data_IF_192997716091
#
_entry.id   IF_192997716091
#
_cell.length_a   1.000
_cell.length_b   1.000
_cell.length_c   1.000
_cell.angle_alpha   90.00
_cell.angle_beta   90.00
_cell.angle_gamma   90.00
#
_symmetry.space_group_name_H-M   'P 1'
#
loop_
_entity.id
_entity.type
_entity.pdbx_description
1 polymer ?
#
# COMPACT_ATOMS: atom_id res chain seq x y z
N UNK A 1 -18.44 -20.51 10.02
CA UNK A 1 -18.26 -18.48 10.66
C UNK A 1 -19.49 -18.96 11.49
N UNK A 2 -19.47 -18.31 12.68
CA UNK A 2 -20.14 -18.48 14.36
C UNK A 2 -20.98 -16.69 13.89
N UNK A 3 -22.16 -16.78 14.44
CA UNK A 3 -23.26 -15.83 14.02
C UNK A 3 -22.86 -14.90 14.53
N UNK A 4 -22.12 -14.56 15.52
CA UNK A 4 -21.30 -13.56 16.89
C UNK A 4 -20.53 -12.79 15.41
N UNK A 5 -19.55 -13.65 15.07
CA UNK A 5 -18.69 -13.32 13.96
C UNK A 5 -19.14 -12.24 12.77
N UNK A 6 -19.88 -12.73 12.15
CA UNK A 6 -21.05 -12.16 11.39
C UNK A 6 -21.59 -10.67 11.49
N UNK A 7 -22.00 -10.72 13.07
CA UNK A 7 -22.69 -9.55 13.80
C UNK A 7 -21.29 -8.08 13.79
N UNK A 8 -19.80 -9.11 13.72
CA UNK A 8 -19.36 -8.65 14.38
C UNK A 8 -18.66 -7.42 13.08
N UNK A 9 -18.88 -8.49 11.36
CA UNK A 9 -18.40 -7.98 10.44
C UNK A 9 -19.78 -7.46 9.99
N UNK A 10 -20.60 -7.53 10.13
CA UNK A 10 -21.06 -6.21 9.02
C UNK A 10 -21.68 -4.94 10.02
N UNK A 11 -21.00 -4.81 11.58
CA UNK A 11 -21.05 -3.72 12.10
C UNK A 11 -19.38 -2.48 11.97
N UNK A 12 -18.70 -3.96 11.64
CA UNK A 12 -17.38 -2.88 11.50
C UNK A 12 -17.16 -2.51 9.44
N UNK A 13 -17.90 -3.05 8.85
CA UNK A 13 -18.44 -3.27 7.13
C UNK A 13 -19.40 -1.73 7.06
N UNK A 14 -20.42 -1.71 8.06
CA UNK A 14 -20.92 -0.02 8.43
C UNK A 14 -20.75 1.22 8.75
N UNK A 15 -19.63 0.51 9.77
CA UNK A 15 -18.61 1.67 10.60
C UNK A 15 -18.00 2.12 9.33
N UNK A 16 -17.08 1.57 8.45
CA UNK A 16 -16.25 1.62 7.08
C UNK A 16 -17.04 2.47 6.27
N UNK A 17 -18.49 2.13 5.98
CA UNK A 17 -19.02 2.81 4.42
C UNK A 17 -19.32 4.14 4.80
N UNK A 18 -20.10 4.65 6.30
CA UNK A 18 -20.08 5.43 7.55
C UNK A 18 -19.04 6.81 7.31
N UNK A 19 -17.65 5.81 7.42
CA UNK A 19 -16.41 6.75 7.82
C UNK A 19 -16.24 7.24 6.45
N UNK A 20 -16.13 6.38 5.80
CA UNK A 20 -15.60 6.90 3.72
C UNK A 20 -16.62 8.02 2.98
N UNK A 21 -17.96 7.45 3.63
CA UNK A 21 -18.86 8.58 2.80
C UNK A 21 -18.70 9.81 3.69
N UNK A 22 -18.20 10.07 4.68
CA UNK A 22 -17.81 11.70 4.40
C UNK A 22 -16.68 12.29 4.21
N UNK A 23 -16.30 11.95 3.09
CA UNK A 23 -14.76 12.43 2.32
C UNK A 23 -15.79 12.83 0.89
N UNK A 24 -17.40 12.40 0.75
CA UNK A 24 -17.61 13.06 -0.03
C UNK A 24 -17.25 12.55 -1.81
N UNK A 25 -16.73 10.93 -1.52
CA UNK A 25 -16.18 10.56 -2.73
C UNK A 25 -17.04 9.48 -3.68
N UNK A 26 -16.73 9.10 -4.53
CA UNK A 26 -17.26 7.79 -5.12
C UNK A 26 -16.95 6.12 -3.77
N UNK A 27 -17.74 5.79 -4.19
CA UNK A 27 -17.45 4.50 -3.19
C UNK A 27 -16.00 3.50 -3.62
N UNK A 28 -16.17 3.61 -4.99
CA UNK A 28 -15.00 2.63 -5.76
C UNK A 28 -13.44 3.48 -6.08
N UNK A 29 -13.67 4.58 -5.47
CA UNK A 29 -12.19 5.75 -5.09
C UNK A 29 -11.39 4.33 -3.80
N UNK A 30 -12.58 4.08 -2.85
CA UNK A 30 -11.89 4.14 -1.72
C UNK A 30 -11.56 1.94 -1.68
N UNK A 31 -11.21 1.71 -3.16
CA UNK A 31 -11.31 0.13 -3.20
C UNK A 31 -10.12 -0.35 -2.68
N UNK A 32 -8.87 0.57 -3.36
CA UNK A 32 -7.12 0.04 -3.01
C UNK A 32 -7.26 0.51 -1.41
N UNK A 33 -7.63 0.89 -0.78
CA UNK A 33 -7.36 1.84 0.92
C UNK A 33 -8.16 0.20 1.25
N UNK A 34 -9.64 0.19 0.99
CA UNK A 34 -10.34 -1.16 1.78
C UNK A 34 -9.23 -2.70 1.86
N UNK A 35 -8.69 -2.38 0.19
CA UNK A 35 -7.88 -3.58 -0.03
C UNK A 35 -6.89 -3.80 0.93
N UNK A 36 -6.13 -3.07 1.13
CA UNK A 36 -4.75 -2.49 2.09
C UNK A 36 -4.94 -2.79 3.23
N UNK A 37 -6.68 -2.23 3.76
CA UNK A 37 -6.63 -2.11 5.47
C UNK A 37 -7.24 -3.88 5.85
N UNK A 38 -8.16 -4.87 4.93
CA UNK A 38 -8.13 -6.33 5.20
C UNK A 38 -6.78 -6.76 4.69
N UNK A 39 -6.35 -6.72 3.52
CA UNK A 39 -5.54 -7.86 2.91
C UNK A 39 -4.26 -7.43 3.01
N UNK A 40 -3.64 -6.19 3.68
CA UNK A 40 -2.60 -6.03 3.00
C UNK A 40 -1.88 -5.30 1.55
N UNK A 41 -0.41 -5.13 1.78
CA UNK A 41 -0.26 -4.58 0.59
C UNK A 41 -1.02 -3.18 -0.21
N UNK A 42 -0.04 -3.15 -1.31
CA UNK A 42 -0.67 -1.38 -1.74
C UNK A 42 -1.37 -2.31 -3.31
N UNK A 43 -2.60 -1.34 -3.55
CA UNK A 43 -3.69 -1.49 -4.41
C UNK A 43 -3.25 -0.40 -5.35
N UNK A 44 -4.13 -0.47 -6.15
CA UNK A 44 -4.55 0.43 -7.64
C UNK A 44 -5.94 0.08 -7.96
N UNK A 45 -6.94 1.28 -8.45
CA UNK A 45 -7.97 0.83 -9.09
C UNK A 45 -8.32 2.38 -10.38
N UNK A 46 -8.59 1.57 -11.13
CA UNK A 46 -8.42 2.14 -12.40
C UNK A 46 -10.09 2.38 -13.24
N UNK A 47 -10.73 3.75 -12.98
CA UNK A 47 -12.05 3.67 -14.45
C UNK A 47 -12.13 4.85 -14.96
N UNK A 48 -10.58 5.36 -15.41
CA UNK A 48 -10.69 6.32 -16.64
C UNK A 48 -10.75 7.60 -16.05
N UNK A 49 -11.67 7.81 -15.59
CA UNK A 49 -12.03 9.33 -14.60
C UNK A 49 -11.44 9.24 -13.54
N UNK A 50 -11.39 8.01 -12.94
CA UNK A 50 -11.05 8.31 -11.86
C UNK A 50 -10.44 7.17 -11.41
N UNK A 51 -8.60 7.26 -11.01
CA UNK A 51 -7.66 6.65 -10.82
C UNK A 51 -7.16 7.44 -8.90
N UNK A 52 -7.37 5.48 -8.72
CA UNK A 52 -6.65 5.84 -7.16
C UNK A 52 -5.60 4.72 -7.13
N UNK A 53 -4.76 4.83 -6.17
CA UNK A 53 -3.97 3.65 -5.65
C UNK A 53 -3.62 3.88 -4.07
N UNK A 54 -3.33 2.89 -3.53
CA UNK A 54 -2.66 2.80 -1.90
C UNK A 54 -1.64 2.61 -1.89
N UNK A 55 -0.74 3.35 -0.94
CA UNK A 55 0.43 3.04 -0.23
C UNK A 55 0.26 2.79 0.68
N UNK A 56 1.17 1.68 1.04
CA UNK A 56 1.49 1.23 2.65
C UNK A 56 2.73 1.92 3.08
N UNK A 57 2.79 2.33 4.53
CA UNK A 57 4.13 2.72 5.09
C UNK A 57 3.69 2.01 6.78
N UNK A 58 4.69 0.84 7.09
CA UNK A 58 4.55 0.18 7.80
C UNK A 58 6.24 0.64 9.45
N UNK A 59 6.00 0.95 10.28
CA UNK A 59 7.15 1.13 11.27
C UNK A 59 6.38 0.26 12.45
N UNK A 60 7.33 -0.04 13.16
CA UNK A 60 7.61 -0.58 14.74
C UNK A 60 7.73 0.02 15.97
N UNK A 61 7.12 0.72 16.85
CA UNK A 61 7.44 1.10 17.84
C UNK A 61 8.13 -0.19 18.91
N UNK A 62 9.33 -0.55 18.82
CA UNK A 62 9.91 -1.66 19.56
C UNK A 62 10.21 -0.93 20.72
N UNK A 63 9.64 -1.51 22.23
CA UNK A 63 9.81 -0.81 23.65
C UNK A 63 11.34 -2.17 24.31
N UNK A 64 12.67 -1.40 24.35
CA UNK A 64 13.39 -2.38 24.85
C UNK A 64 13.93 -2.87 26.10
N UNK A 65 13.02 -1.77 27.14
CA UNK A 65 12.80 -2.22 28.17
C UNK A 65 11.84 -3.27 28.26
N UNK A 66 10.47 -3.17 27.96
CA UNK A 66 9.39 -4.39 28.14
C UNK A 66 9.51 -5.54 26.64
N UNK A 67 10.46 -5.13 26.04
CA UNK A 67 10.63 -5.96 24.73
C UNK A 67 9.26 -6.50 24.37
N UNK A 68 8.32 -5.39 23.92
CA UNK A 68 7.33 -5.32 23.33
C UNK A 68 7.51 -4.59 22.10
N UNK A 69 6.66 -5.11 21.23
CA UNK A 69 6.60 -4.01 19.41
C UNK A 69 5.27 -4.11 19.30
N UNK A 70 5.00 -2.58 18.77
CA UNK A 70 3.58 -2.95 18.17
C UNK A 70 3.98 -1.85 16.79
N UNK A 71 3.45 -2.37 15.88
CA UNK A 71 3.72 -1.94 14.50
C UNK A 71 2.30 -0.89 14.43
N UNK A 72 2.72 0.06 13.74
CA UNK A 72 1.51 1.06 13.40
C UNK A 72 1.90 0.85 11.84
N UNK A 73 0.38 0.65 10.75
CA UNK A 73 0.24 0.68 9.63
C UNK A 73 -0.46 1.86 9.17
N UNK A 74 0.13 2.91 8.31
CA UNK A 74 -0.48 3.69 7.45
C UNK A 74 -0.83 3.46 5.99
N UNK A 75 -2.33 3.35 5.69
CA UNK A 75 -2.61 3.25 4.21
C UNK A 75 -2.67 4.45 3.63
N UNK A 76 -2.10 5.27 2.78
CA UNK A 76 -2.14 6.67 2.21
C UNK A 76 -3.00 6.06 0.70
N UNK A 77 -4.48 6.52 0.53
CA UNK A 77 -4.70 6.55 -0.53
C UNK A 77 -4.48 8.02 -1.34
N UNK A 78 -4.65 7.89 -2.78
CA UNK A 78 -4.13 9.01 -3.47
C UNK A 78 -5.22 8.82 -4.42
N UNK A 79 -5.97 9.95 -4.82
CA UNK A 79 -6.71 10.10 -6.31
C UNK A 79 -6.19 11.07 -7.20
N UNK A 80 -6.29 10.04 -7.93
CA UNK A 80 -5.22 10.90 -9.70
C UNK A 80 -4.04 11.39 -9.44
N UNK A 81 -3.43 10.30 -9.10
CA UNK A 81 -1.74 10.16 -8.63
C UNK A 81 -1.05 10.87 -9.87
N UNK A 82 -0.05 11.36 -9.65
CA UNK A 82 0.51 11.62 -10.15
C UNK A 82 2.65 12.00 -10.20
N UNK A 83 3.43 11.30 -10.90
CA UNK A 83 4.18 11.65 -10.59
C UNK A 83 5.18 13.11 -10.43
N UNK A 84 5.84 13.95 -9.84
CA UNK A 84 6.81 14.59 -9.16
C UNK A 84 8.24 14.43 -10.05
N UNK A 85 8.42 13.47 -8.95
CA UNK A 85 9.70 12.60 -8.77
C UNK A 85 9.69 11.44 -8.71
N UNK A 86 11.25 10.88 -9.55
CA UNK A 86 11.81 9.20 -9.33
C UNK A 86 13.16 9.18 -8.86
N UNK A 87 14.14 8.80 -8.34
CA UNK A 87 15.38 8.96 -7.18
C UNK A 87 16.07 7.12 -7.20
N UNK A 88 16.89 6.85 -7.43
CA UNK A 88 17.45 5.87 -7.51
C UNK A 88 17.18 4.22 -8.61
N UNK A 89 17.93 3.39 -8.15
CA UNK A 89 17.53 2.44 -8.75
C UNK A 89 17.59 0.74 -7.98
N UNK A 90 16.99 0.24 -7.75
CA UNK A 90 16.71 -0.80 -7.03
C UNK A 90 16.25 -2.03 -7.20
N UNK A 91 17.20 -3.15 -7.69
CA UNK A 91 16.82 -4.03 -7.93
C UNK A 91 16.62 -4.95 -7.11
N UNK A 92 15.08 -5.57 -7.04
CA UNK A 92 14.49 -6.13 -5.98
C UNK A 92 13.28 -7.61 -6.35
N UNK A 93 13.13 -8.40 -5.91
CA UNK A 93 12.22 -9.79 -6.03
C UNK A 93 10.99 -8.92 -5.76
N UNK A 94 9.91 -8.74 -6.75
CA UNK A 94 8.31 -8.70 -6.89
C UNK A 94 7.52 -9.58 -7.35
N UNK A 95 6.50 -10.07 -6.53
CA UNK A 95 4.96 -10.67 -7.60
C UNK A 95 3.83 -10.11 -7.63
N UNK A 96 3.22 -9.50 -8.76
CA UNK A 96 2.09 -9.03 -8.87
C UNK A 96 1.08 -10.13 -8.58
N UNK A 97 -0.28 -9.66 -8.04
CA UNK A 97 -1.57 -10.34 -7.97
C UNK A 97 -1.45 -11.15 -8.87
N UNK A 98 -1.43 -11.07 -10.02
CA UNK A 98 -1.49 -11.85 -11.85
C UNK A 98 -0.44 -13.06 -11.96
N UNK A 99 0.59 -12.79 -11.08
CA UNK A 99 1.83 -13.64 -11.49
C UNK A 99 1.80 -15.16 -10.08
N UNK A 100 1.85 -15.54 -10.70
CA UNK A 100 1.82 -16.79 -9.80
C UNK A 100 3.67 -17.05 -9.55
N UNK A 101 4.56 -16.84 -9.91
CA UNK A 101 5.77 -16.16 -9.46
C UNK A 101 6.39 -14.82 -8.97
N UNK A 102 7.54 -14.66 -8.58
CA UNK A 102 7.88 -13.49 -8.08
C UNK A 102 9.32 -13.00 -9.40
N UNK A 103 9.31 -12.02 -9.72
CA UNK A 103 10.23 -11.40 -10.92
C UNK A 103 11.37 -10.37 -10.20
N UNK A 104 12.52 -10.52 -10.57
CA UNK A 104 13.90 -9.29 -10.46
C UNK A 104 12.68 -8.30 -11.24
N UNK A 105 12.71 -7.16 -10.81
CA UNK A 105 12.27 -5.40 -11.62
C UNK A 105 13.32 -4.62 -11.00
N UNK A 106 13.19 -3.63 -11.50
CA UNK A 106 13.28 -2.13 -11.31
C UNK A 106 13.10 -1.05 -10.62
N UNK A 107 13.01 -0.93 -9.70
CA UNK A 107 11.78 0.61 -8.81
C UNK A 107 12.84 1.29 -8.62
N UNK A 108 12.55 2.67 -8.36
CA UNK A 108 12.89 3.65 -7.72
C UNK A 108 13.23 3.78 -6.54
N UNK A 109 14.35 4.15 -5.86
CA UNK A 109 14.57 4.35 -4.45
C UNK A 109 13.83 5.07 -3.32
N UNK A 110 13.25 6.06 -4.16
CA UNK A 110 12.25 7.43 -3.66
C UNK A 110 11.37 7.73 -4.91
N UNK A 111 10.43 8.05 -4.43
CA UNK A 111 9.34 9.17 -5.28
C UNK A 111 8.52 9.98 -4.44
N UNK A 112 8.51 10.49 -5.40
CA UNK A 112 7.38 11.56 -4.66
C UNK A 112 5.53 11.37 -5.52
N UNK A 113 4.78 11.49 -4.81
CA UNK A 113 3.58 11.72 -5.82
C UNK A 113 2.94 12.87 -5.04
N UNK A 114 1.99 13.31 -6.53
CA UNK A 114 1.02 14.50 -5.93
C UNK A 114 -0.30 13.81 -6.77
N UNK A 115 -1.38 14.58 -5.59
CA UNK A 115 -2.87 13.88 -5.53
C UNK A 115 -3.76 14.71 -5.91
N UNK A 116 -4.77 14.59 -6.24
CA UNK A 116 -6.10 15.46 -6.22
C UNK A 116 -6.45 16.15 -4.44
N UNK A 117 -6.13 14.59 -3.55
CA UNK A 117 -6.59 14.52 -2.70
C UNK A 117 -5.74 13.38 -1.92
N UNK A 118 -5.09 13.09 -0.80
CA UNK A 118 -4.62 12.48 -0.17
C UNK A 118 -5.44 11.78 1.51
N UNK A 119 -5.85 10.91 1.44
CA UNK A 119 -6.63 10.37 2.64
C UNK A 119 -5.76 9.33 3.26
N UNK A 120 -4.99 9.10 4.94
CA UNK A 120 -4.58 8.47 5.09
C UNK A 120 -5.51 7.90 6.12
N UNK A 121 -5.40 5.99 6.26
CA UNK A 121 -6.04 5.67 7.86
C UNK A 121 -5.05 4.70 8.43
N UNK A 122 -4.10 5.14 9.89
CA UNK A 122 -3.19 4.91 10.20
C UNK A 122 -4.15 4.09 11.27
N UNK A 123 -3.21 2.15 11.31
CA UNK A 123 -3.89 1.63 12.04
C UNK A 123 -2.82 1.13 13.15
N UNK A 124 -3.67 1.25 14.74
CA UNK A 124 -2.74 0.95 15.28
C UNK A 124 -3.12 -0.62 16.40
N UNK A 125 -1.62 -1.23 16.09
CA UNK A 125 -2.21 -2.25 16.72
C UNK A 125 -2.17 -2.20 18.28
N UNK A 126 -1.80 -1.67 18.57
CA UNK A 126 -1.71 -1.37 20.22
C UNK A 126 -3.32 -0.31 21.09
N UNK A 127 -3.55 0.43 20.19
CA UNK A 127 -4.80 0.89 20.46
C UNK A 127 -6.22 -0.05 20.09
N UNK A 128 -6.16 -0.66 19.15
CA UNK A 128 -7.04 -1.38 17.92
C UNK A 128 -7.94 -0.50 17.29
N UNK A 129 -7.23 0.54 17.10
CA UNK A 129 -8.34 1.41 15.90
C UNK A 129 -7.90 1.59 14.95
N UNK A 130 -8.33 2.18 13.97
CA UNK A 130 -8.15 2.97 12.52
C UNK A 130 -8.32 4.40 13.00
N UNK A 131 -7.68 5.25 12.99
CA UNK A 131 -7.30 7.12 12.35
C UNK A 131 -7.62 6.81 11.21
N UNK A 132 -8.76 7.74 10.51
CA UNK A 132 -8.42 8.13 9.09
C UNK A 132 -8.81 9.65 9.31
N UNK A 133 -7.60 9.87 8.23
CA UNK A 133 -7.80 11.69 7.87
C UNK A 133 -7.56 12.18 6.59
N UNK A 134 -8.05 13.16 5.97
CA UNK A 134 -7.59 13.80 4.62
C UNK A 134 -6.15 14.93 5.01
N UNK A 135 -5.06 14.60 4.05
CA UNK A 135 -3.98 15.68 4.55
C UNK A 135 -4.16 17.07 3.75
N UNK A 136 -4.08 18.12 4.10
CA UNK A 136 -3.94 18.70 3.48
C UNK A 136 -2.53 19.21 2.77
N UNK A 137 -1.74 18.79 2.69
CA UNK A 137 -0.79 18.78 1.84
C UNK A 137 -1.11 17.59 0.23
N UNK A 138 -0.87 18.11 -0.45
CA UNK A 138 -1.72 17.14 -2.15
C UNK A 138 -0.08 16.49 -2.76
N UNK A 139 1.09 16.44 -1.38
CA UNK A 139 2.07 15.80 -2.46
C UNK A 139 3.19 14.96 -1.33
N UNK A 140 2.99 13.68 -1.29
CA UNK A 140 3.66 12.92 -0.89
C UNK A 140 5.24 11.88 -0.88
N UNK A 141 6.28 12.08 -0.78
CA UNK A 141 7.80 11.29 -0.83
C UNK A 141 7.25 10.09 0.54
N UNK A 142 7.83 8.80 -0.46
CA UNK A 142 8.05 7.27 -0.27
C UNK A 142 9.71 7.34 -0.25
N UNK A 143 10.28 6.30 0.36
CA UNK A 143 11.71 5.54 0.26
C UNK A 143 11.28 4.03 0.77
N UNK A 144 12.13 3.54 -0.04
CA UNK A 144 12.53 2.03 0.38
C UNK A 144 11.08 1.32 -0.35
N UNK A 145 10.71 0.70 0.65
CA UNK A 145 9.58 -0.44 0.18
C UNK A 145 8.47 0.07 -0.31
N UNK A 146 7.65 1.42 0.48
CA UNK A 146 6.75 2.01 0.29
C UNK A 146 7.01 2.51 -1.26
N UNK A 147 8.05 3.65 -1.56
CA UNK A 147 8.76 4.11 -2.79
C UNK A 147 7.92 2.73 -3.80
N UNK A 148 8.27 1.23 -3.96
CA UNK A 148 8.48 0.72 -4.62
C UNK A 148 6.65 -0.44 -4.55
N UNK A 149 6.08 -0.29 -3.47
CA UNK A 149 4.65 0.00 -3.76
C UNK A 149 3.98 0.64 -4.41
N UNK A 150 4.22 2.15 -4.30
CA UNK A 150 3.82 3.68 -5.18
C UNK A 150 4.14 3.32 -6.68
N UNK A 151 5.54 2.99 -6.51
CA UNK A 151 5.84 2.83 -7.93
C UNK A 151 4.98 1.12 -8.85
N UNK A 152 4.52 0.28 -8.45
CA UNK A 152 4.09 -0.60 -8.94
C UNK A 152 2.67 -0.28 -8.92
N UNK A 153 2.03 0.24 -7.93
CA UNK A 153 0.88 0.61 -8.23
C UNK A 153 0.68 1.73 -9.36
N UNK A 154 1.28 2.42 -9.09
CA UNK A 154 1.54 3.69 -10.78
C UNK A 154 1.90 2.75 -12.04
N UNK A 155 2.70 2.26 -12.51
CA UNK A 155 2.10 1.19 -13.59
C UNK A 155 1.28 0.71 -13.84
N UNK A 156 0.25 0.20 -13.23
CA UNK A 156 -1.11 -0.55 -13.38
C UNK A 156 -1.99 0.74 -13.92
N UNK A 157 -1.65 1.80 -13.46
CA UNK A 157 -2.62 2.87 -13.93
C UNK A 157 -2.11 3.65 -15.05
N UNK A 158 -0.51 3.32 -15.21
CA UNK A 158 -0.15 3.47 -16.42
C UNK A 158 -0.06 2.75 -17.71
N UNK A 159 -0.91 1.41 -17.09
CA UNK A 159 -1.33 0.54 -18.15
C UNK A 159 0.24 -0.22 -18.67
N UNK A 160 1.16 0.00 -17.91
CA UNK A 160 2.41 -0.93 -17.85
C UNK A 160 2.87 -1.86 -17.37
N UNK A 161 3.05 -2.73 -18.31
CA UNK A 161 3.44 -4.45 -17.38
C UNK A 161 5.02 -4.68 -17.69
N UNK A 162 5.27 -4.63 -16.53
CA UNK A 162 6.89 -5.06 -16.55
C UNK A 162 7.10 -6.75 -16.20
N UNK A 163 7.56 -7.51 -17.29
CA UNK A 163 8.21 -8.74 -17.18
C UNK A 163 8.80 -9.30 -15.91
N UNK A 164 9.92 -8.19 -16.01
CA UNK A 164 11.14 -8.65 -14.86
C UNK A 164 12.05 -9.65 -14.92
N UNK A 165 12.90 -9.99 -14.52
CA UNK A 165 13.53 -11.30 -14.87
C UNK A 165 12.96 -12.71 -13.82
N UNK A 166 12.95 -13.83 -14.57
CA UNK A 166 12.26 -14.54 -13.64
C UNK A 166 12.81 -15.22 -12.88
N UNK A 167 12.94 -15.39 -11.64
CA UNK A 167 13.42 -16.73 -10.26
C UNK A 167 14.10 -17.65 -10.60
N UNK A 168 13.54 -18.49 -12.11
CA UNK A 168 14.47 -19.47 -12.46
C UNK A 168 15.77 -18.59 -13.41
N UNK A 169 15.97 -17.79 -14.11
CA UNK A 169 17.26 -17.04 -14.35
C UNK A 169 18.40 -16.61 -13.32
N UNK A 170 17.90 -17.34 -11.99
CA UNK A 170 19.29 -17.06 -10.88
C UNK A 170 19.84 -17.76 -10.96
N UNK A 171 21.41 -17.92 -10.59
CA UNK A 171 22.22 -19.31 -10.18
C UNK A 171 21.94 -19.43 -8.70
N UNK A 172 22.28 -20.57 -8.35
CA UNK A 172 22.51 -21.14 -7.18
C UNK A 172 24.66 -20.74 -6.67
N UNK A 173 24.57 -20.16 -5.79
CA UNK A 173 26.09 -20.38 -5.55
C UNK A 173 26.24 -20.48 -3.90
N UNK A 174 26.77 -21.50 -3.33
CA UNK A 174 27.42 -21.54 -2.00
C UNK A 174 28.24 -20.70 -1.57
N UNK A 175 27.32 -20.52 -0.33
CA UNK A 175 28.09 -19.11 0.48
C UNK A 175 28.70 -19.87 1.54
N UNK A 176 30.31 -19.84 1.63
CA UNK A 176 31.23 -20.11 2.74
C UNK A 176 30.97 -18.94 3.63
N UNK A 177 31.01 -19.62 4.62
CA UNK A 177 30.47 -18.76 6.08
C UNK A 177 31.48 -17.77 5.86
N UNK A 178 31.25 -16.43 6.54
CA UNK A 178 31.81 -15.27 7.14
C UNK A 178 32.38 -15.36 8.48
#
# INVERSE_FOLDING_TARGET
>A
MKVNDLKAILKFSSREEAMFGRFGLPRDAFYPMILSLKLGGAWSYDAGDLQSISVMKVFTNYDEETKTGNTIEEVYLFLNPEYVSKEGIVNRLERCGNKEERSLVTRPYSVILKAERIIVAAISTEKRKIFVRELEEKTMSFKGPSAFYAAHEMEHLEHIEIDGLPMWAFEYEEMKGQ
#
